data_IF_569237253461
#
_entry.id   IF_569237253461
#
_cell.length_a   1.000
_cell.length_b   1.000
_cell.length_c   1.000
_cell.angle_alpha   90.00
_cell.angle_beta   90.00
_cell.angle_gamma   90.00
#
_symmetry.space_group_name_H-M   'P 1'
#
loop_
_entity.id
_entity.type
_entity.pdbx_description
1 polymer ?
#
# COMPACT_ATOMS: atom_id res chain seq x y z
N UNK A 1 -1.95 10.03 0.37
CA UNK A 1 -2.06 10.37 -1.26
C UNK A 1 -3.59 11.39 -1.24
N UNK A 2 -3.23 12.59 -1.54
CA UNK A 2 -4.51 12.88 -1.93
C UNK A 2 -4.45 13.62 -3.35
N UNK A 3 -6.09 13.67 -4.03
CA UNK A 3 -6.46 14.20 -5.40
C UNK A 3 -5.91 15.50 -5.72
N UNK A 4 -5.04 15.48 -7.12
CA UNK A 4 -5.01 16.78 -7.23
C UNK A 4 -6.29 17.45 -7.58
N UNK A 5 -5.38 19.42 -6.87
CA UNK A 5 -6.81 20.17 -6.98
C UNK A 5 -7.88 19.83 -5.87
N UNK A 6 -7.82 18.96 -5.06
CA UNK A 6 -8.64 18.95 -3.56
C UNK A 6 -8.64 19.80 -2.97
N UNK A 7 -9.61 20.13 -2.06
CA UNK A 7 -9.59 21.07 -1.11
C UNK A 7 -8.91 20.91 0.22
N UNK A 8 -7.84 21.56 0.68
CA UNK A 8 -7.18 21.10 2.01
C UNK A 8 -7.84 21.23 3.36
N UNK A 9 -8.60 22.34 3.24
CA UNK A 9 -9.27 22.33 4.42
C UNK A 9 -10.64 21.38 4.35
N UNK A 10 -11.11 20.47 3.23
CA UNK A 10 -12.10 19.83 3.50
C UNK A 10 -12.19 18.52 2.57
N UNK A 11 -11.09 17.74 2.99
CA UNK A 11 -10.86 16.53 2.59
C UNK A 11 -11.93 15.46 2.45
N UNK A 12 -12.75 15.26 0.93
CA UNK A 12 -13.51 14.21 0.98
C UNK A 12 -13.11 12.68 1.12
N UNK A 13 -13.85 11.40 0.95
CA UNK A 13 -13.59 10.67 0.75
C UNK A 13 -12.81 10.07 -0.32
N UNK A 14 -13.54 11.31 -1.48
CA UNK A 14 -13.00 10.76 -2.88
C UNK A 14 -11.93 11.20 -3.20
N UNK A 15 -11.03 12.34 -2.22
CA UNK A 15 -9.89 12.72 -2.28
C UNK A 15 -8.40 11.75 -2.00
N UNK A 16 -9.22 10.95 -1.06
CA UNK A 16 -8.13 9.78 -0.30
C UNK A 16 -7.53 8.86 -1.37
N UNK A 17 -6.48 9.19 -1.76
CA UNK A 17 -6.11 7.67 -2.51
C UNK A 17 -5.37 6.80 -1.86
N UNK A 18 -5.02 5.55 -2.89
CA UNK A 18 -4.02 4.73 -2.74
C UNK A 18 -2.72 5.26 -3.49
N UNK A 19 -1.71 5.31 -2.48
CA UNK A 19 -0.62 5.76 -2.90
C UNK A 19 0.13 4.86 -3.85
N UNK A 20 -0.42 3.57 -4.49
CA UNK A 20 0.36 2.85 -5.39
C UNK A 20 -0.84 2.96 -6.84
N UNK A 21 -1.95 2.58 -6.78
CA UNK A 21 -2.82 2.75 -8.03
C UNK A 21 -3.42 4.05 -8.28
N UNK A 22 -3.61 4.87 -7.42
CA UNK A 22 -4.45 6.36 -7.65
C UNK A 22 -6.01 6.48 -7.43
N UNK A 23 -6.70 4.95 -7.47
CA UNK A 23 -7.92 4.77 -6.40
C UNK A 23 -8.39 5.55 -5.46
N UNK A 24 -9.66 6.30 -5.78
CA UNK A 24 -10.04 6.81 -4.21
C UNK A 24 -10.62 5.60 -3.73
N UNK A 25 -9.61 5.07 -2.60
CA UNK A 25 -10.41 3.73 -2.36
C UNK A 25 -11.38 3.96 -1.22
N UNK A 26 -11.15 4.89 -0.13
CA UNK A 26 -12.54 5.31 0.85
C UNK A 26 -13.75 5.30 0.42
N UNK A 27 -14.01 6.65 -0.90
CA UNK A 27 -15.23 6.59 -1.73
C UNK A 27 -15.73 4.93 -2.12
N UNK A 28 -14.94 4.42 -2.79
CA UNK A 28 -15.09 2.98 -3.59
C UNK A 28 -15.12 1.93 -2.62
N UNK A 29 -15.27 2.11 -0.79
CA UNK A 29 -15.60 1.37 0.54
C UNK A 29 -14.71 0.12 0.21
N UNK A 30 -13.20 0.26 0.04
CA UNK A 30 -12.12 -0.55 -0.78
C UNK A 30 -11.85 -0.71 0.34
N UNK A 31 -11.25 -2.27 0.98
CA UNK A 31 -10.20 -1.81 2.36
C UNK A 31 -8.84 -1.39 2.16
N UNK A 32 -8.69 -0.58 3.21
CA UNK A 32 -7.35 -0.32 2.86
C UNK A 32 -6.43 0.27 4.63
N UNK A 33 -5.12 0.20 4.20
CA UNK A 33 -4.50 0.27 5.62
C UNK A 33 -3.66 2.14 5.19
N UNK A 34 -3.69 2.63 6.10
CA UNK A 34 -3.13 3.61 6.16
C UNK A 34 -1.60 3.48 7.19
N UNK A 35 -0.19 4.22 6.21
CA UNK A 35 0.31 4.56 7.10
C UNK A 35 1.49 5.54 7.72
N UNK A 36 2.80 5.85 7.59
CA UNK A 36 2.86 6.94 7.87
C UNK A 36 2.41 8.29 6.95
N UNK A 37 2.41 9.38 7.26
CA UNK A 37 1.93 10.43 6.81
C UNK A 37 0.62 10.50 6.06
N UNK A 38 -0.02 9.68 5.98
CA UNK A 38 -1.35 9.30 5.36
C UNK A 38 -1.24 8.85 3.97
N UNK A 39 -0.44 7.79 4.19
CA UNK A 39 -0.13 7.21 2.46
C UNK A 39 -1.06 5.79 2.95
N UNK A 40 -1.32 5.57 1.72
CA UNK A 40 -2.55 4.49 1.58
C UNK A 40 -2.09 3.34 0.76
N UNK A 41 -2.58 1.83 1.09
CA UNK A 41 -2.15 0.99 0.66
C UNK A 41 -3.50 0.37 0.41
N UNK A 42 -4.29 -0.03 -0.93
CA UNK A 42 -5.80 -0.55 -0.72
C UNK A 42 -5.26 -2.00 -0.65
N UNK A 43 -6.59 -2.98 -0.39
CA UNK A 43 -6.55 -4.70 -0.74
C UNK A 43 -5.92 -5.03 -1.62
N UNK A 44 -6.34 -4.58 -2.88
CA UNK A 44 -5.47 -4.86 -4.34
C UNK A 44 -4.38 -4.71 -4.30
N UNK A 45 -4.06 -3.98 -4.04
CA UNK A 45 -2.42 -3.19 -3.69
C UNK A 45 -1.67 -4.47 -3.33
N UNK A 46 -1.64 -4.53 -2.18
CA UNK A 46 -1.15 -4.98 -1.24
C UNK A 46 -1.66 -6.45 -1.34
N UNK A 47 -2.31 -7.29 -2.01
CA UNK A 47 -2.78 -8.34 -2.43
C UNK A 47 -1.34 -8.86 -3.44
N UNK A 48 -1.03 -8.04 -4.94
CA UNK A 48 -0.26 -7.98 -5.61
C UNK A 48 1.07 -8.36 -5.17
N UNK A 49 1.45 -7.45 -4.23
CA UNK A 49 2.49 -6.85 -3.01
C UNK A 49 2.66 -8.61 -2.47
N UNK A 50 1.88 -8.39 -1.78
CA UNK A 50 1.68 -9.92 -0.51
C UNK A 50 2.62 -11.20 -1.63
N UNK A 51 1.66 -11.39 -2.66
CA UNK A 51 1.73 -12.55 -3.44
C UNK A 51 3.07 -11.98 -4.30
N UNK A 52 3.97 -11.55 -4.40
CA UNK A 52 4.99 -11.20 -5.24
C UNK A 52 6.44 -11.17 -4.04
N UNK A 53 6.02 -10.90 -2.70
CA UNK A 53 7.28 -11.05 -1.70
C UNK A 53 7.06 -11.78 -0.76
N UNK A 54 6.08 -12.19 -0.64
CA UNK A 54 5.45 -13.74 0.40
C UNK A 54 5.55 -14.44 0.13
N UNK A 55 4.80 -14.90 -0.89
CA UNK A 55 4.36 -16.14 -1.50
C UNK A 55 5.79 -16.32 -2.65
N UNK A 56 5.71 -15.66 -3.51
CA UNK A 56 6.32 -15.80 -4.46
C UNK A 56 7.91 -15.71 -4.29
N UNK A 57 8.16 -15.46 -3.30
CA UNK A 57 9.64 -14.25 -2.58
C UNK A 57 10.30 -13.67 -3.80
N UNK A 58 9.76 -13.23 -4.97
CA UNK A 58 10.64 -11.90 -5.62
C UNK A 58 10.17 -11.11 -5.12
N UNK A 59 10.39 -9.88 -6.03
CA UNK A 59 10.57 -8.46 -5.46
C UNK A 59 12.17 -8.15 -6.32
N UNK A 60 12.12 -6.49 -5.73
CA UNK A 60 13.53 -5.64 -6.47
C UNK A 60 14.23 -5.32 -5.52
N UNK A 61 15.61 -5.23 -5.46
CA UNK A 61 16.41 -4.40 -4.60
C UNK A 61 16.08 -3.02 -4.65
N UNK A 62 16.54 -2.57 -3.27
CA UNK A 62 16.14 -1.26 -2.80
C UNK A 62 16.85 -0.44 -3.70
N UNK A 63 16.52 0.39 -4.83
CA UNK A 63 16.95 1.79 -5.32
C UNK A 63 17.74 2.49 -4.28
N UNK A 64 19.06 3.63 -4.87
CA UNK A 64 19.67 3.73 -4.01
C UNK A 64 18.49 5.18 -3.64
N UNK A 65 18.39 5.64 -2.66
CA UNK A 65 17.86 7.10 -2.23
C UNK A 65 15.98 6.57 -2.20
N UNK A 66 15.74 5.29 -2.40
CA UNK A 66 14.42 4.89 -2.29
C UNK A 66 13.70 4.99 -0.98
N UNK A 67 12.68 5.45 -0.56
CA UNK A 67 12.40 5.12 0.45
C UNK A 67 10.89 4.41 0.74
N UNK A 68 10.50 3.82 1.60
CA UNK A 68 9.48 2.65 1.11
C UNK A 68 7.60 3.98 1.54
N UNK A 69 6.66 3.90 0.65
CA UNK A 69 5.58 4.83 1.25
C UNK A 69 5.17 4.79 2.29
N UNK A 70 5.20 3.08 2.50
CA UNK A 70 4.07 3.09 4.12
C UNK A 70 4.47 3.72 4.98
N UNK A 71 6.30 2.94 5.33
CA UNK A 71 7.31 3.51 6.56
C UNK A 71 8.43 4.70 6.62
N UNK A 72 8.25 5.23 5.05
CA UNK A 72 9.39 6.50 4.87
C UNK A 72 10.61 5.75 5.39
N UNK A 73 11.65 4.67 5.05
CA UNK A 73 12.62 4.33 5.27
C UNK A 73 12.92 3.82 4.33
N UNK A 74 14.48 3.58 4.28
CA UNK A 74 15.13 2.79 3.53
C UNK A 74 15.46 1.69 3.80
N UNK A 75 15.16 0.42 3.55
CA UNK A 75 15.53 -0.87 4.23
C UNK A 75 15.76 -1.88 3.02
N UNK A 76 16.54 -2.94 4.23
CA UNK A 76 17.07 -4.07 3.25
C UNK A 76 16.08 -5.18 2.80
N UNK A 77 16.16 -5.79 1.96
CA UNK A 77 15.56 -7.25 1.46
C UNK A 77 14.92 -6.46 -0.16
N UNK A 78 13.87 -7.36 -0.03
CA UNK A 78 13.20 -7.20 -1.48
C UNK A 78 12.02 -5.92 -1.48
N UNK A 79 11.64 -5.64 -2.13
CA UNK A 79 9.98 -4.64 -2.68
C UNK A 79 9.75 -4.66 -3.76
N UNK A 80 8.09 -4.64 -3.94
CA UNK A 80 7.37 -4.08 -4.99
C UNK A 80 6.64 -3.01 -4.95
N UNK A 81 7.35 -2.12 -6.05
CA UNK A 81 6.95 -1.24 -6.67
C UNK A 81 5.81 -1.39 -7.79
N UNK A 82 4.86 0.04 -7.28
CA UNK A 82 3.35 -0.23 -8.02
C UNK A 82 4.10 -0.49 -9.54
N UNK A 83 3.02 -1.03 -10.28
CA UNK A 83 2.72 -0.84 -11.59
C UNK A 83 2.78 0.30 -12.37
N UNK A 84 1.73 1.42 -11.77
CA UNK A 84 1.55 2.47 -12.36
C UNK A 84 2.03 3.76 -11.78
N UNK A 85 2.91 3.42 -10.85
CA UNK A 85 3.67 4.55 -10.24
C UNK A 85 5.06 3.60 -9.65
N UNK A 86 6.04 4.76 -10.45
CA UNK A 86 7.29 4.34 -10.48
C UNK A 86 8.28 4.61 -9.22
N UNK A 87 7.08 6.07 -9.06
CA UNK A 87 7.71 6.21 -7.44
C UNK A 87 7.01 5.57 -6.02
N UNK A 88 5.97 4.85 -6.06
CA UNK A 88 5.34 3.79 -5.25
C UNK A 88 5.76 2.54 -4.90
N UNK A 89 6.63 2.19 -3.72
CA UNK A 89 7.03 1.24 -3.16
C UNK A 89 6.98 0.85 -1.97
N UNK A 90 7.01 0.10 -1.31
CA UNK A 90 6.43 -1.01 -0.37
C UNK A 90 7.48 -1.76 -0.15
N UNK A 91 7.54 -1.80 1.06
CA UNK A 91 9.37 -3.20 1.86
C UNK A 91 8.16 -4.31 2.53
N UNK A 92 8.98 -5.27 1.96
CA UNK A 92 8.53 -6.34 2.45
C UNK A 92 7.69 -6.43 3.68
N UNK A 93 8.45 -5.57 5.08
CA UNK A 93 7.77 -5.67 6.11
C UNK A 93 6.74 -4.89 6.14
N UNK A 94 6.19 -3.37 5.26
CA UNK A 94 5.08 -2.79 5.62
C UNK A 94 4.19 -4.01 5.37
N UNK A 95 4.36 -4.66 3.80
CA UNK A 95 3.40 -5.24 3.22
C UNK A 95 2.88 -6.71 4.67
N UNK A 96 4.01 -6.94 4.83
CA UNK A 96 3.70 -8.37 5.81
C UNK A 96 2.61 -7.79 7.25
N UNK A 97 2.89 -6.30 7.86
CA UNK A 97 2.08 -5.97 8.94
C UNK A 97 0.78 -5.62 8.07
N UNK A 98 0.69 -4.87 7.15
CA UNK A 98 -0.58 -4.09 6.63
C UNK A 98 -1.54 -5.67 6.41
N UNK A 99 -0.99 -6.52 5.94
CA UNK A 99 -1.56 -8.11 5.71
C UNK A 99 -2.23 -8.79 6.72
N UNK A 100 -0.97 -8.58 7.71
CA UNK A 100 -1.89 -8.99 8.93
C UNK A 100 -2.66 -8.08 9.79
N UNK A 101 -2.85 -7.02 9.61
CA UNK A 101 -3.90 -6.22 10.00
C UNK A 101 -5.45 -6.43 9.21
N UNK A 102 -5.45 -6.02 8.16
CA UNK A 102 -6.62 -6.81 7.12
C UNK A 102 -7.09 -8.22 7.93
N UNK A 103 -5.65 -8.93 8.06
CA UNK A 103 -6.38 -10.38 8.23
C UNK A 103 -7.22 -10.55 9.56
N UNK A 104 -7.20 -9.13 10.64
CA UNK A 104 -7.25 -9.97 11.62
C UNK A 104 -8.37 -8.86 12.09
N UNK A 105 -8.60 -7.68 10.85
CA UNK A 105 -9.62 -7.52 11.09
C UNK A 105 -11.38 -7.98 10.93
N UNK A 106 -12.08 -6.85 11.98
CA UNK A 106 -13.85 -7.97 11.90
C UNK A 106 -14.25 -6.69 11.22
N UNK A 107 -14.05 -6.20 10.68
CA UNK A 107 -14.83 -5.39 9.75
C UNK A 107 -14.68 -5.70 8.06
N UNK A 108 -13.57 -6.75 7.78
CA UNK A 108 -13.83 -7.26 6.75
C UNK A 108 -12.75 -8.73 6.45
N UNK A 109 -14.07 -9.30 5.60
CA UNK A 109 -13.78 -11.10 5.55
C UNK A 109 -12.66 -11.22 4.46
N UNK A 110 -11.14 -10.23 5.18
CA UNK A 110 -10.34 -10.57 4.32
C UNK A 110 -9.10 -11.11 4.74
N UNK A 111 -8.50 -12.49 3.85
CA UNK A 111 -7.68 -13.30 4.49
C UNK A 111 -6.45 -13.11 3.44
N UNK A 112 -5.49 -13.55 3.76
CA UNK A 112 -4.02 -13.58 3.44
C UNK A 112 -3.79 -14.41 2.26
N UNK A 113 -3.80 -14.36 0.75
CA UNK A 113 -3.59 -15.57 -0.24
C UNK A 113 -2.34 -16.29 0.39
N UNK A 114 -2.56 -17.57 0.32
CA UNK A 114 -1.92 -18.08 0.40
C UNK A 114 -1.16 -19.45 -0.26
N UNK A 115 -1.59 -18.98 -1.74
CA UNK A 115 -1.18 -19.80 -3.43
C UNK A 115 -1.36 -18.91 -4.07
#
# INVERSE_FOLDING_TARGET
>A
MHREGHDPEDIQPGDILCDFCMRPTWELDIPSIEGHHGSVVCVECLEVAWKTLVVDKQGMEVKPNCTCKMCLEQREGPWWSSPVRDDASICRRCVKQAAGVLHKSKDWDWKKPQS
#
